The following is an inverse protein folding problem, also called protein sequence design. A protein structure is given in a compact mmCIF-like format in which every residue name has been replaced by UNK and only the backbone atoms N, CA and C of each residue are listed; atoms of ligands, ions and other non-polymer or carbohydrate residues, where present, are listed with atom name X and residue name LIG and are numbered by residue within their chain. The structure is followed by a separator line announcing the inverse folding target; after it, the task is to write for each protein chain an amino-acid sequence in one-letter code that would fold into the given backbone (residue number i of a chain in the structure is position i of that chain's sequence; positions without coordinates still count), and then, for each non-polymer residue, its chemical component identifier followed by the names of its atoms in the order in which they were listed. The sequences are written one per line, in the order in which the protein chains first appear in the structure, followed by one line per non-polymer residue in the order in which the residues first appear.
data_IF_546293630412
#
_entry.id   IF_546293630412
#
_cell.length_a   1.000
_cell.length_b   1.000
_cell.length_c   1.000
_cell.angle_alpha   90.00
_cell.angle_beta   90.00
_cell.angle_gamma   90.00
#
_symmetry.space_group_name_H-M   'P 1'
#
loop_
_entity.id
_entity.type
_entity.pdbx_description
1 polymer ?
#
# COMPACT_ATOMS: atom_id res chain seq x y z
N UNK A 1 41.20 -0.65 14.14
CA UNK A 1 40.42 0.75 14.19
C UNK A 1 38.73 0.14 15.25
N UNK A 2 38.65 1.09 16.62
CA UNK A 2 37.79 1.22 17.14
C UNK A 2 36.78 1.66 16.57
N UNK A 3 35.58 0.67 16.23
CA UNK A 3 34.24 1.01 15.94
C UNK A 3 33.39 1.59 16.83
N UNK A 4 33.12 2.54 17.16
CA UNK A 4 31.80 3.42 17.93
C UNK A 4 30.53 2.68 17.31
N UNK A 5 29.83 1.97 18.66
CA UNK A 5 27.96 1.63 17.86
C UNK A 5 27.31 3.07 17.57
N UNK A 6 26.98 2.28 16.28
CA UNK A 6 26.38 3.78 14.79
C UNK A 6 24.84 2.43 14.67
N UNK A 7 23.63 3.70 14.99
CA UNK A 7 22.22 3.18 14.72
C UNK A 7 22.10 3.49 12.87
N UNK A 8 23.16 4.21 12.18
CA UNK A 8 23.22 4.48 11.01
C UNK A 8 24.46 3.66 10.29
N UNK A 9 23.99 3.07 9.05
CA UNK A 9 25.14 3.01 8.21
C UNK A 9 26.41 3.85 7.85
N UNK A 10 27.81 3.43 8.26
CA UNK A 10 28.99 4.38 8.61
C UNK A 10 29.47 4.50 6.86
N UNK A 11 29.34 3.43 6.51
CA UNK A 11 29.78 3.34 5.00
C UNK A 11 28.65 3.89 3.88
N UNK A 12 29.07 5.16 3.32
CA UNK A 12 27.71 6.19 2.31
C UNK A 12 28.76 5.55 0.91
N UNK A 13 29.75 5.16 1.00
CA UNK A 13 30.51 4.83 -0.59
C UNK A 13 30.99 3.65 -0.55
N UNK A 14 31.47 3.05 -2.00
CA UNK A 14 32.21 1.75 -1.95
C UNK A 14 33.72 1.94 -1.20
N UNK A 15 34.36 1.62 -0.67
CA UNK A 15 35.32 1.34 0.01
C UNK A 15 36.00 -0.08 0.17
N UNK A 16 37.53 0.11 -0.10
CA UNK A 16 38.38 -1.70 -0.53
C UNK A 16 39.46 -1.04 0.84
N UNK A 17 40.15 -2.53 0.74
CA UNK A 17 41.19 -2.47 1.61
C UNK A 17 41.68 -3.81 1.52
N UNK A 18 43.18 -3.88 1.72
CA UNK A 18 43.72 -4.92 1.46
C UNK A 18 44.47 -5.75 2.70
N UNK A 19 44.84 -6.52 3.08
CA UNK A 19 45.85 -7.33 3.79
C UNK A 19 46.38 -8.42 3.73
N UNK A 20 47.56 -9.04 4.00
CA UNK A 20 48.42 -10.05 3.36
C UNK A 20 48.27 -10.89 4.78
N UNK A 21 47.52 -11.97 4.59
CA UNK A 21 47.24 -13.07 5.36
C UNK A 21 48.16 -14.35 4.60
N UNK A 22 49.33 -14.96 5.68
CA UNK A 22 50.05 -16.42 5.18
C UNK A 22 50.56 -16.76 3.51
N UNK A 23 50.78 -15.15 3.31
CA UNK A 23 52.02 -14.96 1.79
C UNK A 23 50.67 -14.83 0.86
N UNK A 24 49.31 -14.63 1.15
CA UNK A 24 48.05 -14.45 -0.22
C UNK A 24 47.70 -12.84 0.14
N UNK A 25 47.75 -12.02 -1.07
CA UNK A 25 46.63 -11.03 -0.76
C UNK A 25 45.24 -10.75 -0.35
N UNK A 26 44.83 -10.43 0.50
CA UNK A 26 42.99 -10.59 0.55
C UNK A 26 42.92 -9.56 0.42
N UNK A 27 41.65 -8.95 -0.59
CA UNK A 27 40.99 -7.30 -1.15
C UNK A 27 39.62 -7.96 -0.27
N UNK A 28 38.96 -6.99 -0.08
CA UNK A 28 38.04 -6.66 1.09
C UNK A 28 37.52 -5.20 0.28
N UNK A 29 35.75 -5.41 -0.14
CA UNK A 29 35.59 -4.11 -0.69
C UNK A 29 34.37 -4.45 0.18
N UNK A 30 33.96 -2.88 1.09
CA UNK A 30 33.20 -2.79 1.62
C UNK A 30 31.76 -2.16 0.86
N UNK A 31 30.59 -2.48 1.02
CA UNK A 31 29.48 -1.95 0.09
C UNK A 31 29.11 -0.76 1.02
N UNK A 32 28.27 0.29 1.05
CA UNK A 32 27.18 0.83 1.81
C UNK A 32 26.28 -0.31 1.91
N UNK A 33 25.44 -0.30 3.30
CA UNK A 33 24.55 -1.42 3.60
C UNK A 33 23.21 -1.20 3.04
N UNK A 34 22.03 -1.98 2.30
CA UNK A 34 21.15 -1.96 2.00
C UNK A 34 19.86 -1.33 2.96
N UNK A 35 20.14 -1.23 4.32
CA UNK A 35 18.89 -0.90 4.97
C UNK A 35 19.80 0.60 5.99
N UNK A 36 19.85 1.46 5.36
CA UNK A 36 19.87 2.64 5.84
C UNK A 36 18.92 3.11 6.00
N UNK A 37 18.96 3.38 7.17
CA UNK A 37 17.23 4.04 8.39
C UNK A 37 17.39 5.63 7.26
N UNK A 38 18.07 5.78 6.84
CA UNK A 38 18.30 7.31 6.76
C UNK A 38 17.22 8.04 5.30
N UNK A 39 17.18 7.10 4.34
CA UNK A 39 17.07 6.86 3.14
C UNK A 39 15.77 6.32 2.41
N UNK A 40 14.88 6.88 1.90
CA UNK A 40 13.94 6.00 1.30
C UNK A 40 14.59 4.52 0.98
N UNK A 41 13.43 3.55 0.77
CA UNK A 41 13.27 2.22 0.29
C UNK A 41 14.02 2.31 -1.00
N UNK A 42 13.40 3.05 -1.25
CA UNK A 42 13.83 3.44 -3.41
C UNK A 42 15.38 4.09 -3.10
N UNK A 43 15.82 5.01 -2.69
CA UNK A 43 16.95 5.68 -3.09
C UNK A 43 18.38 4.65 -2.15
N UNK A 44 17.68 4.31 -1.73
CA UNK A 44 18.61 2.85 -0.54
C UNK A 44 19.14 1.82 -1.55
N UNK A 45 18.14 1.33 -2.54
CA UNK A 45 18.20 0.43 -3.51
C UNK A 45 19.40 0.66 -4.84
N UNK A 46 18.53 2.40 -5.24
CA UNK A 46 19.40 2.85 -6.04
C UNK A 46 21.14 2.79 -5.92
N UNK A 47 21.14 3.31 -4.83
CA UNK A 47 22.22 3.98 -3.97
C UNK A 47 23.07 2.63 -4.05
N UNK A 48 22.43 1.00 -2.96
CA UNK A 48 23.08 -0.24 -3.41
C UNK A 48 23.60 -0.80 -4.79
N UNK A 49 22.33 -0.71 -5.62
CA UNK A 49 22.72 -0.79 -7.70
C UNK A 49 23.87 -0.16 -7.94
N UNK A 50 23.80 0.84 -7.20
CA UNK A 50 25.32 1.87 -8.15
C UNK A 50 26.41 1.19 -7.40
N UNK A 51 26.65 1.28 -6.07
CA UNK A 51 27.87 0.79 -5.12
C UNK A 51 28.04 -0.76 -6.02
N UNK A 52 27.54 -1.75 -6.24
CA UNK A 52 27.33 -3.17 -6.44
C UNK A 52 27.87 -3.08 -8.15
N UNK A 53 27.27 -1.99 -9.30
CA UNK A 53 27.99 -1.72 -10.07
C UNK A 53 29.29 -1.54 -10.67
N UNK A 54 29.47 -0.34 -9.62
CA UNK A 54 30.59 0.71 -9.62
C UNK A 54 31.98 -0.49 -8.62
N UNK A 55 31.44 -1.45 -7.73
CA UNK A 55 32.47 -2.72 -7.40
C UNK A 55 32.89 -3.76 -8.71
N UNK A 56 31.65 -4.12 -8.99
CA UNK A 56 32.28 -5.16 -10.26
C UNK A 56 32.52 -4.50 -11.59
N UNK A 57 32.64 -3.40 -11.77
CA UNK A 57 33.36 -2.53 -13.11
C UNK A 57 34.62 -1.75 -12.55
N UNK A 58 35.14 -2.11 -11.78
CA UNK A 58 36.27 -1.85 -11.05
C UNK A 58 36.89 -3.29 -11.13
N UNK A 59 36.81 -3.74 -10.36
CA UNK A 59 37.33 -5.27 -10.13
C UNK A 59 36.92 -5.85 -11.82
N UNK A 60 38.07 -5.83 -12.90
CA UNK A 60 37.87 -6.68 -13.88
C UNK A 60 38.50 -7.92 -13.72
N UNK A 61 39.16 -8.88 -13.02
CA UNK A 61 38.95 -10.33 -12.47
C UNK A 61 38.12 -10.85 -11.75
N UNK A 62 36.80 -10.14 -11.48
CA UNK A 62 35.62 -11.00 -10.70
C UNK A 62 36.42 -11.06 -9.45
N UNK A 63 35.24 -11.27 -8.36
CA UNK A 63 35.18 -11.72 -7.30
C UNK A 63 35.41 -12.81 -6.62
N UNK A 64 36.11 -13.35 -6.13
CA UNK A 64 36.13 -14.72 -5.21
C UNK A 64 35.00 -15.23 -4.64
N UNK A 65 34.20 -14.54 -3.99
CA UNK A 65 33.29 -14.92 -3.27
C UNK A 65 32.82 -13.76 -2.43
N UNK A 66 31.22 -13.75 -2.73
CA UNK A 66 30.33 -12.91 -2.10
C UNK A 66 29.92 -13.01 -0.08
N UNK A 67 30.38 -11.86 0.42
CA UNK A 67 29.93 -12.50 1.84
C UNK A 67 28.70 -11.65 2.37
N UNK A 68 27.87 -12.56 2.99
CA UNK A 68 26.69 -11.98 3.59
C UNK A 68 26.57 -11.98 5.10
N UNK A 69 26.65 -10.95 5.59
CA UNK A 69 27.16 -10.73 7.16
C UNK A 69 25.43 -10.84 7.96
N UNK A 70 24.93 -11.62 8.93
CA UNK A 70 24.33 -11.24 9.89
C UNK A 70 24.56 -11.57 11.19
N UNK A 71 23.99 -11.15 12.08
CA UNK A 71 23.76 -11.29 13.56
C UNK A 71 23.69 -12.49 13.85
N UNK A 72 24.29 -12.88 15.15
CA UNK A 72 23.86 -14.10 15.54
C UNK A 72 22.14 -13.98 16.34
N UNK A 73 21.76 -14.39 16.77
CA UNK A 73 20.38 -14.19 17.12
C UNK A 73 19.09 -13.49 16.63
N UNK A 74 20.04 -12.86 15.74
CA UNK A 74 19.04 -11.91 14.71
C UNK A 74 18.90 -11.94 13.40
N UNK A 75 18.28 -13.11 12.69
CA UNK A 75 17.31 -13.05 11.42
C UNK A 75 15.85 -12.51 11.13
N UNK A 76 15.64 -11.91 10.68
CA UNK A 76 14.64 -10.84 10.28
C UNK A 76 14.34 -11.37 9.54
N UNK A 77 13.07 -10.87 8.93
CA UNK A 77 12.32 -10.70 7.42
C UNK A 77 13.34 -9.86 6.71
N UNK A 78 13.29 -8.63 7.95
CA UNK A 78 14.60 -7.50 6.51
C UNK A 78 15.63 -7.99 6.34
N UNK A 79 16.86 -9.67 6.36
CA UNK A 79 17.60 -10.01 6.12
C UNK A 79 16.91 -10.91 4.56
N UNK A 80 15.51 -11.46 4.74
CA UNK A 80 15.15 -12.27 3.72
C UNK A 80 15.04 -11.16 2.91
N UNK A 81 14.11 -9.88 2.69
CA UNK A 81 13.91 -9.04 1.64
C UNK A 81 15.38 -8.30 1.47
N UNK A 82 16.81 -8.20 1.91
CA UNK A 82 17.98 -7.73 1.82
C UNK A 82 18.11 -8.88 0.74
N UNK A 83 18.15 -10.30 1.09
CA UNK A 83 18.90 -10.78 0.06
C UNK A 83 17.67 -11.00 -1.08
N UNK A 84 16.89 -10.69 -1.17
CA UNK A 84 15.94 -10.92 -2.51
C UNK A 84 16.26 -9.96 -3.40
N UNK A 85 16.53 -8.56 -2.72
CA UNK A 85 17.40 -7.44 -3.50
C UNK A 85 18.30 -7.86 -4.07
N UNK A 86 19.38 -8.46 -3.22
CA UNK A 86 21.04 -8.60 -3.69
C UNK A 86 21.08 -10.00 -4.65
N UNK A 87 20.06 -11.24 -4.69
CA UNK A 87 19.54 -11.59 -5.93
C UNK A 87 18.74 -11.01 -7.39
N UNK A 88 18.17 -9.86 -6.80
CA UNK A 88 17.63 -9.28 -8.06
C UNK A 88 19.05 -8.64 -8.74
N UNK A 89 19.80 -7.93 -7.66
CA UNK A 89 21.07 -7.18 -8.08
C UNK A 89 22.27 -8.37 -8.53
N UNK A 90 23.01 -9.31 -8.49
CA UNK A 90 23.83 -10.19 -8.35
C UNK A 90 23.31 -11.53 -9.52
N UNK A 91 22.18 -11.18 -9.01
CA UNK A 91 21.32 -12.63 -9.95
C UNK A 91 20.59 -13.96 -9.41
N UNK A 92 19.80 -14.22 -9.76
CA UNK A 92 19.12 -15.39 -8.81
C UNK A 92 20.10 -16.84 -8.21
N UNK A 93 20.81 -16.94 -9.15
CA UNK A 93 21.70 -18.13 -8.49
C UNK A 93 22.84 -17.50 -7.54
N UNK A 94 23.34 -16.03 -7.42
CA UNK A 94 24.08 -16.27 -6.77
C UNK A 94 24.48 -16.76 -5.29
N UNK A 95 23.28 -16.65 -4.19
CA UNK A 95 23.26 -17.28 -3.03
C UNK A 95 24.11 -18.43 -2.92
N UNK A 96 23.57 -19.47 -4.27
CA UNK A 96 24.19 -20.53 -3.97
C UNK A 96 25.36 -21.33 -5.06
N UNK A 97 25.65 -20.17 -5.88
CA UNK A 97 27.28 -20.16 -6.80
C UNK A 97 28.14 -19.42 -5.57
N UNK A 98 28.08 -18.16 -5.15
CA UNK A 98 29.19 -17.36 -4.81
C UNK A 98 29.27 -16.90 -3.50
N UNK A 99 28.07 -17.28 -2.94
CA UNK A 99 27.83 -16.76 -1.26
C UNK A 99 28.57 -17.42 -0.48
N UNK A 100 28.98 -16.78 0.82
CA UNK A 100 29.20 -17.40 1.71
C UNK A 100 28.35 -16.24 2.83
N UNK A 101 28.02 -17.42 3.93
CA UNK A 101 27.14 -16.53 5.29
C UNK A 101 28.36 -16.25 6.35
N UNK A 102 28.00 -15.10 6.75
CA UNK A 102 29.07 -14.81 8.12
C UNK A 102 28.13 -14.59 8.70
N UNK A 103 28.33 -15.41 10.23
CA UNK A 103 27.18 -15.42 11.58
C UNK A 103 28.23 -14.11 12.53
N UNK A 104 28.28 -13.09 12.50
CA UNK A 104 28.84 -12.03 13.49
C UNK A 104 28.58 -11.90 14.56
N UNK A 105 28.91 -11.51 16.21
CA UNK A 105 28.52 -11.60 17.13
C UNK A 105 28.74 -12.57 17.84
N UNK A 106 29.80 -13.99 17.49
CA UNK A 106 29.48 -14.96 17.87
C UNK A 106 30.19 -14.87 19.71
N UNK A 107 30.75 -14.45 19.75
CA UNK A 107 31.27 -13.95 21.00
C UNK A 107 29.85 -13.77 21.73
N UNK A 108 28.81 -13.75 21.61
CA UNK A 108 27.60 -13.29 22.00
C UNK A 108 26.86 -15.06 22.43
N UNK A 109 27.65 -15.93 22.17
CA UNK A 109 27.19 -17.10 22.32
C UNK A 109 28.24 -18.47 23.28
N UNK A 110 27.54 -18.08 24.42
CA UNK A 110 27.42 -18.96 25.33
C UNK A 110 27.36 -21.00 25.30
N UNK A 111 27.92 -21.70 25.29
CA UNK A 111 28.45 -22.87 25.08
C UNK A 111 27.54 -23.50 26.28
N UNK A 112 28.07 -22.83 27.63
CA UNK A 112 28.29 -23.67 28.85
C UNK A 112 26.51 -23.67 28.74
N UNK A 113 25.95 -22.10 29.05
CA UNK A 113 24.77 -22.00 28.58
C UNK A 113 23.28 -22.91 28.06
N UNK A 114 24.09 -23.03 27.00
CA UNK A 114 23.76 -23.83 25.88
C UNK A 114 23.70 -25.08 26.27
N UNK A 115 23.91 -25.61 27.40
CA UNK A 115 23.99 -27.66 27.69
C UNK A 115 25.59 -27.90 26.82
N UNK A 116 26.11 -27.03 26.61
CA UNK A 116 27.28 -27.66 25.36
C UNK A 116 27.44 -27.85 24.30
N UNK A 117 26.74 -27.81 23.57
CA UNK A 117 26.34 -27.59 22.19
C UNK A 117 26.86 -26.03 21.87
N UNK A 118 27.79 -26.80 20.75
CA UNK A 118 28.56 -25.65 19.61
C UNK A 118 27.61 -24.94 19.30
N UNK A 119 27.94 -23.86 18.98
CA UNK A 119 27.58 -22.51 17.84
C UNK A 119 26.98 -23.23 16.62
N UNK A 120 28.24 -23.95 15.98
CA UNK A 120 28.03 -24.50 14.85
C UNK A 120 26.77 -25.62 14.97
N UNK A 121 26.28 -26.37 15.41
CA UNK A 121 25.93 -27.14 16.04
C UNK A 121 24.41 -26.83 16.27
N UNK A 122 23.85 -25.22 17.26
CA UNK A 122 23.34 -24.43 17.39
C UNK A 122 22.53 -23.79 15.82
N UNK A 123 23.17 -23.31 15.25
CA UNK A 123 22.99 -22.71 14.17
C UNK A 123 22.48 -24.23 13.16
N UNK A 124 23.28 -25.59 13.28
CA UNK A 124 22.35 -26.30 12.30
C UNK A 124 21.18 -26.78 12.71
N UNK A 125 20.56 -26.59 14.29
CA UNK A 125 18.85 -26.82 14.08
C UNK A 125 17.85 -25.69 13.87
N UNK A 126 18.38 -24.50 13.79
CA UNK A 126 17.79 -23.30 13.51
C UNK A 126 16.67 -23.87 12.82
N UNK A 127 15.72 -23.40 12.69
CA UNK A 127 14.86 -23.70 11.29
C UNK A 127 14.02 -22.52 10.73
N UNK A 128 13.18 -22.68 10.09
CA UNK A 128 12.71 -21.55 9.20
C UNK A 128 13.69 -20.47 8.20
N UNK A 129 13.18 -19.38 8.26
CA UNK A 129 14.18 -18.47 6.11
C UNK A 129 15.86 -18.64 6.87
N UNK A 130 16.12 -18.95 8.19
CA UNK A 130 17.57 -18.90 7.91
C UNK A 130 18.24 -20.10 7.58
N UNK A 131 17.58 -21.53 7.90
CA UNK A 131 17.74 -22.97 7.53
C UNK A 131 17.56 -22.74 6.15
N UNK A 132 16.51 -21.72 5.44
CA UNK A 132 16.15 -22.26 4.11
C UNK A 132 17.27 -21.33 2.67
N UNK A 133 17.72 -19.94 3.59
CA UNK A 133 19.23 -19.23 3.29
C UNK A 133 19.78 -20.51 3.43
N UNK A 134 20.54 -20.63 4.41
CA UNK A 134 21.57 -21.44 4.68
C UNK A 134 21.76 -22.69 3.98
N UNK A 135 20.83 -23.43 3.47
CA UNK A 135 20.74 -24.90 2.61
C UNK A 135 21.09 -23.86 0.84
N UNK A 136 19.99 -23.04 0.72
CA UNK A 136 20.54 -21.87 -0.25
C UNK A 136 22.14 -21.77 -0.85
N UNK A 137 22.77 -21.59 0.58
CA UNK A 137 24.43 -20.97 0.38
C UNK A 137 25.10 -21.92 0.53
N UNK A 138 24.01 -23.25 0.26
CA UNK A 138 25.19 -24.98 0.21
C UNK A 138 25.74 -25.27 1.93
N UNK A 139 25.16 -24.82 2.44
CA UNK A 139 26.04 -24.59 3.99
C UNK A 139 27.39 -23.94 4.24
N UNK A 140 27.25 -23.11 3.39
CA UNK A 140 28.98 -22.04 3.63
C UNK A 140 28.30 -21.27 4.53
N UNK A 141 28.83 -21.53 5.89
CA UNK A 141 28.50 -20.88 6.91
C UNK A 141 29.66 -20.82 7.93
N UNK A 142 30.30 -19.45 7.91
CA UNK A 142 31.29 -19.38 9.09
C UNK A 142 30.79 -18.26 10.41
N UNK A 143 31.35 -18.42 11.67
CA UNK A 143 31.13 -17.55 12.66
C UNK A 143 32.47 -16.51 13.18
N UNK A 144 32.41 -15.30 13.10
CA UNK A 144 32.61 -14.01 13.50
C UNK A 144 32.94 -13.52 14.86
N UNK A 145 33.98 -13.76 15.88
CA UNK A 145 33.97 -12.77 16.51
C UNK A 145 34.76 -12.14 16.38
N UNK A 146 34.31 -10.63 16.34
CA UNK A 146 34.37 -9.08 16.03
C UNK A 146 35.25 -8.79 17.32
N UNK A 147 35.07 -8.74 18.30
CA UNK A 147 35.36 -8.46 19.84
C UNK A 147 36.95 -9.09 20.03
N UNK A 148 37.00 -10.38 19.77
CA UNK A 148 38.13 -11.19 20.09
C UNK A 148 39.66 -10.60 19.91
N UNK A 149 40.68 -10.23 21.07
CA UNK A 149 41.95 -10.01 20.59
C UNK A 149 43.42 -10.76 20.30
N UNK A 150 42.58 -12.37 20.48
CA UNK A 150 43.15 -13.35 19.84
C UNK A 150 43.42 -13.34 18.58
N UNK A 151 45.03 -13.31 18.53
CA UNK A 151 45.41 -13.45 16.67
C UNK A 151 44.96 -14.68 16.34
N UNK A 152 45.26 -16.11 17.51
CA UNK A 152 44.85 -17.44 16.94
C UNK A 152 43.62 -17.63 16.08
N UNK A 153 42.67 -16.94 17.05
CA UNK A 153 41.44 -17.36 17.10
C UNK A 153 41.18 -16.05 15.71
N UNK A 154 41.38 -15.28 15.62
CA UNK A 154 40.95 -14.39 14.33
C UNK A 154 41.58 -15.24 13.35
N UNK A 155 43.00 -15.94 13.35
CA UNK A 155 43.42 -16.03 12.08
C UNK A 155 42.41 -17.19 11.80
N UNK A 156 42.42 -18.62 12.49
CA UNK A 156 41.17 -20.33 12.52
C UNK A 156 39.71 -19.11 11.91
N UNK A 157 39.46 -18.07 12.08
CA UNK A 157 38.11 -17.69 11.45
C UNK A 157 38.69 -17.01 10.19
N UNK A 158 39.58 -16.53 9.70
CA UNK A 158 39.99 -16.24 8.24
C UNK A 158 39.90 -17.73 7.66
N UNK A 159 40.77 -18.42 8.14
CA UNK A 159 40.88 -19.95 7.84
C UNK A 159 39.78 -20.73 7.32
N UNK A 160 38.76 -20.15 7.88
CA UNK A 160 37.68 -21.47 8.11
C UNK A 160 36.91 -20.72 6.43
N UNK A 161 36.73 -18.91 6.62
CA UNK A 161 36.30 -18.23 5.84
C UNK A 161 37.28 -18.80 4.19
N UNK A 162 38.45 -18.68 4.23
CA UNK A 162 38.86 -19.19 3.24
C UNK A 162 39.17 -20.50 2.35
N UNK A 163 38.59 -21.79 3.02
CA UNK A 163 38.80 -22.87 3.00
C UNK A 163 37.49 -22.84 1.65
N UNK A 164 36.34 -21.82 2.49
CA UNK A 164 35.13 -21.61 1.45
C UNK A 164 35.14 -20.82 -0.07
N UNK A 165 35.99 -19.89 0.37
CA UNK A 165 36.64 -19.29 -1.07
C UNK A 165 36.99 -19.82 -2.01
N UNK A 166 38.43 -21.05 -1.26
CA UNK A 166 39.05 -21.47 -2.69
C UNK A 166 38.22 -22.54 -3.31
N UNK A 167 37.39 -22.99 -2.48
CA UNK A 167 36.56 -24.21 -2.97
C UNK A 167 35.08 -23.76 -4.05
N UNK A 168 34.37 -22.72 -4.12
CA UNK A 168 33.84 -21.27 -4.63
C UNK A 168 35.04 -21.62 -5.88
N UNK A 169 35.88 -21.26 -6.14
CA UNK A 169 36.95 -20.40 -6.68
C UNK A 169 37.29 -21.79 -7.97
N UNK A 170 37.46 -23.18 -7.37
CA UNK A 170 37.60 -24.00 -7.78
C UNK A 170 37.05 -25.00 -8.68
N UNK A 171 35.68 -24.67 -7.81
CA UNK A 171 34.11 -25.50 -8.48
C UNK A 171 33.61 -24.52 -9.35
N UNK A 172 33.54 -23.58 -9.37
CA UNK A 172 32.60 -22.69 -9.61
C UNK A 172 33.18 -21.25 -10.37
N UNK A 173 34.36 -21.14 -9.81
CA UNK A 173 35.03 -20.08 -10.81
C UNK A 173 34.82 -18.76 -9.55
N UNK A 174 34.93 -17.49 -10.03
CA UNK A 174 35.12 -15.99 -10.30
C UNK A 174 33.51 -15.06 -10.09
N UNK A 175 33.05 -14.43 -9.19
CA UNK A 175 31.96 -13.74 -9.80
C UNK A 175 32.17 -12.87 -10.72
N UNK A 176 32.21 -12.77 -11.99
CA UNK A 176 32.13 -11.93 -13.32
C UNK A 176 31.79 -10.71 -13.09
N UNK A 177 31.90 -9.62 -14.58
CA UNK A 177 31.11 -9.02 -15.16
C UNK A 177 30.10 -9.59 -15.99
N UNK A 178 30.24 -10.55 -16.86
CA UNK A 178 29.55 -11.08 -17.52
C UNK A 178 28.51 -11.97 -16.94
N UNK A 179 28.82 -12.61 -15.53
CA UNK A 179 27.60 -13.48 -14.97
C UNK A 179 26.24 -11.83 -14.08
N UNK A 180 27.52 -10.65 -14.07
CA UNK A 180 26.60 -9.53 -13.62
C UNK A 180 25.43 -9.27 -14.52
N UNK A 181 26.34 -9.01 -15.98
CA UNK A 181 25.39 -8.42 -16.94
C UNK A 181 24.52 -9.48 -17.20
N UNK A 182 24.60 -10.72 -17.15
CA UNK A 182 23.26 -11.01 -17.34
C UNK A 182 22.05 -11.61 -16.40
N UNK A 183 22.53 -10.44 -15.46
CA UNK A 183 20.81 -10.10 -14.71
C UNK A 183 20.30 -8.89 -14.20
N UNK A 184 21.18 -8.16 -15.47
CA UNK A 184 20.64 -6.98 -15.92
C UNK A 184 19.27 -7.12 -16.37
N UNK A 185 18.55 -7.68 -17.39
CA UNK A 185 17.03 -7.56 -17.13
C UNK A 185 16.51 -7.89 -16.15
N UNK A 186 16.49 -8.87 -15.33
CA UNK A 186 15.88 -8.71 -13.89
C UNK A 186 16.14 -7.63 -12.87
N UNK A 187 17.68 -7.27 -12.99
CA UNK A 187 17.68 -5.81 -12.19
C UNK A 187 17.02 -5.01 -12.39
N UNK A 188 17.00 -4.50 -13.72
CA UNK A 188 16.20 -3.67 -14.00
C UNK A 188 14.92 -3.41 -14.41
N UNK A 189 14.16 -4.51 -14.44
CA UNK A 189 12.95 -4.74 -13.76
C UNK A 189 12.90 -4.80 -12.41
N UNK A 190 13.63 -5.19 -11.54
CA UNK A 190 13.33 -5.33 -10.05
C UNK A 190 13.14 -3.20 -9.99
N UNK A 191 14.12 -2.59 -10.16
CA UNK A 191 14.43 -1.29 -10.00
C UNK A 191 13.25 -0.55 -10.74
N UNK A 192 12.69 -0.89 -11.95
CA UNK A 192 11.43 -0.67 -12.50
C UNK A 192 9.93 -0.85 -11.54
N UNK A 193 10.26 -1.92 -10.79
CA UNK A 193 9.34 -2.13 -9.97
C UNK A 193 9.05 -1.72 -8.76
N UNK A 194 10.58 -1.45 -7.84
CA UNK A 194 10.43 -0.31 -7.50
C UNK A 194 10.65 0.97 -7.48
N UNK A 195 10.09 1.00 -8.66
CA UNK A 195 9.57 2.82 -9.42
C UNK A 195 7.96 2.32 -9.52
N UNK A 196 8.06 1.78 -9.02
CA UNK A 196 6.40 1.57 -9.28
C UNK A 196 6.11 2.38 -8.01
N UNK A 197 5.02 3.24 -8.02
CA UNK A 197 4.45 3.68 -6.75
C UNK A 197 3.33 2.91 -6.56
N UNK A 198 2.74 2.21 -5.27
CA UNK A 198 2.39 1.68 -5.27
C UNK A 198 1.27 2.82 -3.95
N UNK A 199 0.24 2.76 -4.90
CA UNK A 199 -1.12 3.53 -4.04
C UNK A 199 -0.96 3.01 -2.72
N UNK A 200 -0.69 4.06 -1.87
CA UNK A 200 -0.65 4.12 -0.75
C UNK A 200 -1.74 3.59 0.22
N UNK A 201 -2.20 3.26 1.33
CA UNK A 201 -3.29 2.68 1.70
C UNK A 201 -3.70 4.36 2.21
N UNK A 202 -3.07 5.28 2.61
CA UNK A 202 -3.84 6.70 2.79
C UNK A 202 -4.20 7.42 1.77
N UNK A 203 -3.60 7.17 0.46
CA UNK A 203 -4.76 7.96 -0.76
C UNK A 203 -5.64 7.16 -1.25
N UNK A 204 -6.03 5.63 -1.06
CA UNK A 204 -6.62 4.83 -0.91
C UNK A 204 -7.73 5.23 0.53
N UNK A 205 -7.84 5.58 1.56
CA UNK A 205 -8.37 5.54 2.45
C UNK A 205 -9.63 7.36 2.51
N UNK A 206 -8.14 8.30 1.88
CA UNK A 206 -9.05 9.41 1.23
C UNK A 206 -9.63 9.66 0.37
N UNK A 207 -9.37 8.58 -0.38
CA UNK A 207 -9.89 8.68 -1.85
C UNK A 207 -11.71 8.13 -1.46
N UNK A 208 -11.93 7.34 -0.47
CA UNK A 208 -12.96 6.83 -0.61
C UNK A 208 -13.64 7.78 0.88
N UNK A 209 -13.29 8.06 1.20
CA UNK A 209 -13.57 9.60 2.19
C UNK A 209 -14.44 9.97 1.68
N UNK A 210 -13.34 10.87 0.85
CA UNK A 210 -14.19 11.90 -0.26
C UNK A 210 -15.03 11.47 -0.95
N UNK A 211 -15.20 10.42 -1.69
CA UNK A 211 -16.35 9.95 -2.37
C UNK A 211 -17.45 9.83 -1.57
N UNK A 212 -17.54 8.85 -0.58
CA UNK A 212 -18.40 9.32 0.36
C UNK A 212 -19.24 10.35 1.15
N UNK A 213 -18.04 10.91 1.54
CA UNK A 213 -18.77 12.76 1.73
C UNK A 213 -19.28 13.53 0.62
N UNK A 214 -18.71 13.09 -0.94
CA UNK A 214 -19.87 13.84 -2.09
C UNK A 214 -21.32 13.00 -2.15
N UNK A 215 -21.21 12.00 -1.71
CA UNK A 215 -22.90 11.48 -2.15
C UNK A 215 -23.74 11.68 -1.17
N UNK A 216 -23.03 12.66 0.14
CA UNK A 216 -23.77 12.48 1.39
C UNK A 216 -24.19 13.71 1.57
N UNK A 217 -23.87 15.24 0.16
CA UNK A 217 -24.23 16.34 0.36
C UNK A 217 -25.53 16.54 -0.10
N UNK A 218 -26.35 17.17 0.97
CA UNK A 218 -27.92 17.47 0.96
C UNK A 218 -27.99 18.73 0.17
N UNK A 219 -28.71 18.73 -0.98
CA UNK A 219 -29.18 19.88 -2.20
C UNK A 219 -30.24 20.67 -1.95
N UNK A 220 -30.83 20.13 -0.35
CA UNK A 220 -32.13 20.80 -0.26
C UNK A 220 -31.50 22.29 0.87
N UNK A 221 -30.62 22.53 1.27
CA UNK A 221 -29.93 23.98 1.55
C UNK A 221 -28.66 24.63 0.93
N UNK A 222 -29.38 25.60 0.12
CA UNK A 222 -28.54 25.91 -1.13
C UNK A 222 -26.84 26.36 -0.43
N UNK A 223 -26.62 27.25 0.52
CA UNK A 223 -25.56 27.73 1.04
C UNK A 223 -24.70 26.65 1.81
N UNK A 224 -25.51 25.53 2.68
CA UNK A 224 -24.06 24.56 2.86
C UNK A 224 -24.05 23.38 1.72
N UNK A 225 -24.66 23.38 0.90
CA UNK A 225 -24.29 22.91 -0.36
C UNK A 225 -23.31 22.75 -0.87
N UNK A 226 -23.64 24.25 -1.23
CA UNK A 226 -21.90 25.34 -2.16
C UNK A 226 -21.03 25.43 -0.93
N UNK A 227 -21.22 25.22 0.45
CA UNK A 227 -19.78 24.96 1.36
C UNK A 227 -19.32 24.20 1.59
N UNK A 228 -20.14 22.60 1.46
CA UNK A 228 -19.91 21.40 1.24
C UNK A 228 -18.83 20.94 -0.23
N UNK A 229 -19.60 21.07 -1.12
CA UNK A 229 -19.30 21.21 -2.31
C UNK A 229 -17.85 21.93 -2.63
N UNK A 230 -17.39 23.10 -2.44
CA UNK A 230 -16.25 24.09 -2.16
C UNK A 230 -15.03 22.99 -1.18
N UNK A 231 -15.53 22.46 -0.47
CA UNK A 231 -14.82 22.19 0.37
C UNK A 231 -14.55 20.67 -0.30
N UNK A 232 -14.80 19.70 -0.39
CA UNK A 232 -14.50 18.59 -1.17
C UNK A 232 -13.91 18.78 -2.40
N UNK A 233 -14.44 19.71 -3.47
CA UNK A 233 -13.42 20.29 -4.36
C UNK A 233 -11.96 20.69 -4.05
N UNK A 234 -11.92 20.85 -2.96
CA UNK A 234 -10.62 21.51 -2.59
C UNK A 234 -9.97 20.04 -2.39
N UNK A 235 -10.83 19.17 -1.37
CA UNK A 235 -10.17 17.90 -1.25
C UNK A 235 -9.34 17.05 -1.99
N UNK A 236 -10.30 17.00 -3.31
CA UNK A 236 -10.37 16.28 -4.82
C UNK A 236 -9.10 16.57 -5.20
N UNK A 237 -8.51 18.24 -5.14
CA UNK A 237 -7.44 18.51 -5.97
C UNK A 237 -6.07 18.55 -4.55
N UNK A 238 -6.24 18.96 -3.89
CA UNK A 238 -5.31 18.14 -2.75
C UNK A 238 -4.65 16.78 -2.92
N UNK A 239 -5.77 15.68 -3.11
CA UNK A 239 -5.60 14.76 -3.19
C UNK A 239 -4.86 14.32 -4.52
N UNK A 240 -5.48 14.68 -5.69
CA UNK A 240 -4.75 14.87 -7.02
C UNK A 240 -3.25 15.70 -7.03
N UNK A 241 -3.01 16.21 -6.19
CA UNK A 241 -1.24 16.82 -6.45
C UNK A 241 -0.28 15.74 -5.29
N UNK A 242 -1.16 15.43 -4.04
CA UNK A 242 -0.33 14.06 -3.27
C UNK A 242 -0.12 13.06 -4.40
N UNK A 243 -1.07 12.45 -5.11
CA UNK A 243 -0.91 11.67 -5.87
C UNK A 243 -0.21 12.04 -6.90
N UNK A 244 0.17 12.98 -7.56
CA UNK A 244 0.94 13.53 -8.77
C UNK A 244 2.47 13.27 -7.96
N UNK A 245 2.42 13.72 -6.65
CA UNK A 245 3.80 13.78 -6.10
C UNK A 245 4.34 12.13 -5.49
N UNK A 246 3.59 11.40 -5.68
CA UNK A 246 3.51 10.32 -5.03
C UNK A 246 3.77 9.10 -6.78
N UNK A 247 3.05 9.84 -7.62
CA UNK A 247 3.46 9.47 -8.83
C UNK A 247 5.30 9.33 -9.68
N UNK A 248 5.36 10.79 -9.52
CA UNK A 248 6.50 11.08 -10.44
C UNK A 248 7.11 10.97 -11.47
N UNK A 249 5.66 11.30 -11.98
CA UNK A 249 5.51 11.07 -13.66
C UNK A 249 5.89 9.40 -13.93
N UNK A 250 5.27 8.39 -13.24
CA UNK A 250 5.46 7.47 -14.11
C UNK A 250 4.58 6.88 -13.95
N UNK A 251 3.07 7.75 -14.27
CA UNK A 251 2.36 7.11 -15.14
C UNK A 251 1.38 5.95 -14.93
N UNK A 252 1.74 5.22 -13.31
CA UNK A 252 1.22 4.27 -12.75
C UNK A 252 0.06 4.42 -12.03
N UNK A 253 0.03 5.98 -11.48
CA UNK A 253 -1.31 6.09 -10.70
C UNK A 253 -2.52 6.63 -11.60
N UNK A 254 -1.97 6.26 -12.67
CA UNK A 254 -3.42 6.44 -13.59
C UNK A 254 -4.85 6.45 -13.42
N UNK A 255 -5.15 5.71 -12.52
CA UNK A 255 -6.12 4.84 -11.57
C UNK A 255 -6.83 5.84 -10.88
N UNK A 256 -6.36 6.32 -10.46
CA UNK A 256 -6.45 7.43 -9.13
C UNK A 256 -6.44 8.98 -9.56
N UNK A 257 -5.70 8.86 -10.80
CA UNK A 257 -5.47 10.45 -11.39
C UNK A 257 -7.21 10.10 -12.01
N UNK A 258 -7.76 9.35 -12.67
CA UNK A 258 -8.83 8.87 -13.58
C UNK A 258 -10.08 9.03 -12.11
N UNK A 259 -9.74 8.87 -10.91
CA UNK A 259 -10.47 8.70 -9.60
C UNK A 259 -11.03 10.16 -9.03
N UNK A 260 -9.53 10.91 -9.77
CA UNK A 260 -9.89 12.33 -8.94
C UNK A 260 -10.98 12.94 -9.96
N UNK A 261 -10.57 12.91 -11.40
CA UNK A 261 -11.42 13.19 -12.53
C UNK A 261 -13.18 12.87 -11.92
N UNK A 262 -12.90 11.79 -12.24
CA UNK A 262 -14.52 11.23 -11.66
C UNK A 262 -15.04 12.09 -10.64
N UNK A 263 -14.49 11.65 -9.47
CA UNK A 263 -14.64 12.94 -8.30
C UNK A 263 -14.97 14.07 -8.37
N UNK A 264 -14.37 15.12 -9.27
CA UNK A 264 -14.30 16.62 -9.88
C UNK A 264 -15.97 16.67 -10.95
N UNK A 265 -15.85 15.78 -11.65
CA UNK A 265 -17.26 15.23 -12.47
C UNK A 265 -18.38 15.36 -11.50
N UNK A 266 -18.23 14.43 -10.44
CA UNK A 266 -19.47 14.46 -9.49
C UNK A 266 -19.91 15.52 -8.51
N UNK A 267 -18.66 16.49 -8.78
CA UNK A 267 -19.13 17.42 -7.73
C UNK A 267 -19.46 18.56 -8.53
N UNK A 268 -19.25 18.36 -9.66
CA UNK A 268 -19.84 19.56 -11.27
C UNK A 268 -21.50 18.96 -11.13
N UNK A 269 -21.67 17.78 -11.27
CA UNK A 269 -23.03 17.33 -11.56
C UNK A 269 -23.98 17.87 -10.02
N UNK A 270 -23.24 17.39 -8.87
CA UNK A 270 -23.82 17.98 -7.53
C UNK A 270 -24.15 19.36 -7.37
N UNK A 271 -23.18 20.18 -7.97
CA UNK A 271 -23.38 22.11 -8.07
C UNK A 271 -24.89 22.49 -8.78
N UNK A 272 -24.85 21.56 -10.34
CA UNK A 272 -26.23 21.81 -11.01
C UNK A 272 -27.14 21.23 -10.44
N UNK A 273 -27.24 20.43 -9.89
CA UNK A 273 -28.41 19.80 -9.07
C UNK A 273 -29.05 20.82 -7.99
N UNK A 274 -28.22 21.27 -7.31
CA UNK A 274 -28.60 22.61 -6.14
C UNK A 274 -28.74 23.91 -6.52
N UNK A 275 -28.28 24.02 -7.85
CA UNK A 275 -29.00 25.37 -8.70
C UNK A 275 -30.15 24.86 -9.43
N UNK A 276 -30.72 23.81 -9.99
CA UNK A 276 -31.89 23.48 -10.20
C UNK A 276 -33.02 23.53 -9.22
N UNK A 277 -32.75 22.45 -8.06
CA UNK A 277 -33.51 22.86 -6.49
C UNK A 277 -33.60 24.64 -6.39
N UNK A 278 -32.85 25.04 -6.37
CA UNK A 278 -33.11 26.80 -6.05
C UNK A 278 -34.00 27.18 -6.69
N UNK A 279 -32.97 26.93 -8.46
CA UNK A 279 -34.77 27.80 -9.08
C UNK A 279 -36.07 26.88 -9.31
N UNK A 280 -36.11 25.18 -8.73
CA UNK A 280 -37.26 25.28 -8.24
C UNK A 280 -38.35 25.52 -7.05
N UNK A 281 -36.86 25.84 -6.09
CA UNK A 281 -37.91 26.32 -4.77
C UNK A 281 -38.33 27.96 -5.25
N UNK A 282 -37.65 28.54 -5.92
CA UNK A 282 -38.07 30.13 -5.93
C UNK A 282 -39.11 29.98 -7.03
N UNK A 283 -39.11 29.37 -8.05
CA UNK A 283 -40.48 29.05 -8.63
C UNK A 283 -42.35 29.12 -7.68
N UNK A 284 -41.10 27.91 -7.05
CA UNK A 284 -42.90 27.78 -6.21
C UNK A 284 -43.27 28.58 -5.03
N UNK A 285 -42.05 29.48 -4.69
CA UNK A 285 -42.46 30.83 -3.98
C UNK A 285 -42.91 31.57 -4.29
N UNK A 286 -42.74 32.02 -5.93
CA UNK A 286 -43.00 33.03 -6.96
C UNK A 286 -44.83 32.54 -7.03
N UNK A 287 -45.04 30.95 -7.20
CA UNK A 287 -46.26 30.49 -7.63
C UNK A 287 -46.91 30.71 -6.13
N UNK A 288 -46.76 30.58 -5.19
CA UNK A 288 -47.39 31.03 -3.93
C UNK A 288 -47.83 32.42 -3.73
N UNK A 289 -47.08 33.09 -4.14
CA UNK A 289 -47.11 34.92 -3.54
C UNK A 289 -48.43 35.29 -4.49
N UNK A 290 -48.27 34.42 -6.33
CA UNK A 290 -49.60 34.80 -6.79
C UNK A 290 -50.98 34.09 -6.19
N UNK A 291 -50.79 33.01 -5.82
CA UNK A 291 -51.58 32.41 -4.92
C UNK A 291 -52.79 33.28 -4.30
N UNK A 292 -51.98 33.61 -3.33
CA UNK A 292 -52.31 34.53 -2.06
C UNK A 292 -53.14 36.07 -3.10
N UNK A 293 -53.14 35.83 -4.17
CA UNK A 293 -53.75 36.64 -4.76
C UNK A 293 -54.94 36.88 -5.62
N UNK A 294 -55.80 35.67 -5.60
CA UNK A 294 -56.85 35.52 -5.95
C UNK A 294 -57.37 34.71 -7.36
N UNK A 295 -56.28 33.57 -7.67
CA UNK A 295 -56.43 32.96 -9.27
C UNK A 295 -57.28 31.18 -8.92
N UNK A 296 -57.62 30.94 -9.26
CA UNK A 296 -58.92 29.55 -9.86
C UNK A 296 -58.13 28.50 -9.23
N UNK A 297 -58.31 27.91 -7.81
CA UNK A 297 -57.24 26.04 -7.21
C UNK A 297 -57.38 25.49 -8.32
N UNK A 298 -58.12 24.95 -8.98
CA UNK A 298 -58.36 23.57 -9.84
C UNK A 298 -57.04 23.79 -11.20
N UNK A 299 -56.61 24.68 -11.60
CA UNK A 299 -55.64 24.80 -12.66
C UNK A 299 -54.20 24.38 -11.83
N UNK A 300 -53.98 25.27 -10.44
CA UNK A 300 -53.05 25.32 -9.93
C UNK A 300 -52.65 24.04 -9.24
N UNK A 301 -54.00 22.72 -9.21
CA UNK A 301 -53.77 21.73 -8.37
C UNK A 301 -52.63 20.75 -9.48
N UNK A 302 -53.33 21.04 -11.05
CA UNK A 302 -53.47 20.21 -12.04
C UNK A 302 -51.31 20.61 -12.38
N UNK A 303 -51.19 21.78 -12.67
CA UNK A 303 -50.05 22.19 -13.08
C UNK A 303 -48.68 22.13 -12.13
N UNK A 304 -48.95 21.66 -10.42
CA UNK A 304 -48.49 21.32 -9.40
C UNK A 304 -48.44 19.86 -9.48
N UNK A 305 -48.88 19.17 -9.88
CA UNK A 305 -48.68 17.70 -10.13
C UNK A 305 -48.14 17.39 -11.10
N UNK A 306 -47.89 18.50 -12.02
CA UNK A 306 -47.29 17.74 -13.34
C UNK A 306 -46.15 18.34 -13.10
N UNK A 307 -45.41 19.37 -12.61
CA UNK A 307 -44.23 19.68 -12.36
C UNK A 307 -43.40 18.51 -11.00
N UNK A 308 -43.98 18.11 -10.54
CA UNK A 308 -43.72 16.98 -8.99
C UNK A 308 -43.56 15.88 -9.81
N UNK A 309 -44.34 15.47 -10.71
CA UNK A 309 -44.55 13.93 -11.22
C UNK A 309 -43.30 13.91 -12.39
N UNK A 310 -43.00 15.48 -13.07
CA UNK A 310 -41.96 15.88 -13.86
C UNK A 310 -40.75 15.56 -13.09
N UNK A 311 -40.37 15.79 -12.02
CA UNK A 311 -39.47 15.62 -10.77
C UNK A 311 -39.46 14.55 -10.69
N UNK A 312 -39.78 13.68 -10.36
CA UNK A 312 -39.89 12.21 -9.68
C UNK A 312 -39.41 11.56 -11.03
N UNK A 313 -39.96 12.11 -11.80
CA UNK A 313 -39.52 10.82 -13.29
C UNK A 313 -37.83 11.06 -13.55
N UNK A 314 -37.25 12.36 -13.14
CA UNK A 314 -35.73 12.61 -13.69
C UNK A 314 -35.06 12.62 -12.41
N UNK A 315 -35.26 12.25 -10.74
CA UNK A 315 -34.67 12.07 -9.77
C UNK A 315 -34.57 10.51 -10.38
N UNK A 316 -35.54 9.55 -10.63
CA UNK A 316 -35.58 8.41 -10.80
C UNK A 316 -34.27 7.78 -11.99
N UNK A 317 -34.56 9.33 -13.27
CA UNK A 317 -33.43 8.80 -14.48
C UNK A 317 -32.25 9.34 -13.58
N UNK A 318 -31.93 9.88 -12.69
CA UNK A 318 -30.55 10.49 -12.32
C UNK A 318 -30.03 9.48 -11.32
N UNK A 319 -30.95 8.57 -10.82
CA UNK A 319 -30.51 7.87 -10.02
C UNK A 319 -30.03 6.12 -10.65
N UNK A 320 -31.03 5.71 -11.81
CA UNK A 320 -30.27 4.73 -12.75
C UNK A 320 -29.04 5.12 -13.70
N UNK A 321 -28.66 6.62 -13.71
CA UNK A 321 -27.57 6.77 -13.88
C UNK A 321 -26.36 6.88 -13.30
N UNK A 322 -26.85 6.56 -12.10
CA UNK A 322 -25.57 6.68 -11.02
C UNK A 322 -25.44 5.26 -10.77
N UNK A 323 -26.22 4.38 -10.63
CA UNK A 323 -26.78 3.16 -10.68
C UNK A 323 -25.74 2.19 -11.58
N UNK A 324 -26.13 2.58 -12.93
CA UNK A 324 -25.23 2.07 -14.44
C UNK A 324 -23.86 2.28 -13.90
N UNK A 325 -23.37 3.36 -13.89
CA UNK A 325 -22.02 3.57 -13.83
C UNK A 325 -21.78 3.18 -12.48
N UNK A 326 -21.94 3.31 -11.38
CA UNK A 326 -21.57 2.83 -9.68
C UNK A 326 -20.81 1.21 -10.31
N UNK A 327 -21.90 0.72 -11.12
CA UNK A 327 -21.88 -1.06 -11.21
C UNK A 327 -21.14 -1.54 -12.17
N UNK A 328 -21.22 -0.75 -13.37
CA UNK A 328 -19.73 -0.60 -14.62
C UNK A 328 -18.63 -0.81 -13.85
N UNK A 329 -18.73 0.30 -13.06
CA UNK A 329 -16.79 0.63 -12.41
C UNK A 329 -16.75 0.10 -11.38
N UNK A 330 -17.38 -0.56 -10.85
CA UNK A 330 -17.39 -1.86 -9.73
C UNK A 330 -17.18 -3.20 -10.26
N UNK A 331 -17.37 -3.28 -11.47
CA UNK A 331 -17.20 -4.69 -12.56
C UNK A 331 -16.02 -4.21 -12.78
N UNK A 332 -15.81 -3.12 -13.73
CA UNK A 332 -14.40 -3.07 -13.99
C UNK A 332 -13.07 -2.98 -13.29
N UNK A 333 -13.18 -2.32 -11.75
CA UNK A 333 -12.19 -2.07 -10.81
C UNK A 333 -12.08 -3.83 -10.22
N UNK A 334 -13.01 -4.60 -9.97
CA UNK A 334 -13.23 -5.89 -9.87
C UNK A 334 -12.58 -6.51 -10.87
N UNK A 335 -13.14 -6.71 -12.55
CA UNK A 335 -12.43 -7.07 -12.96
C UNK A 335 -11.10 -7.09 -13.18
N UNK A 336 -10.65 -6.17 -13.29
CA UNK A 336 -8.75 -5.88 -12.72
C UNK A 336 -8.14 -6.46 -11.70
N UNK A 337 -9.60 -6.69 -10.65
CA UNK A 337 -8.77 -6.88 -9.16
C UNK A 337 -8.34 -8.54 -9.52
N UNK A 338 -9.64 -9.32 -10.28
CA UNK A 338 -9.91 -10.64 -10.80
C UNK A 338 -9.21 -10.91 -11.47
N UNK A 339 -8.76 -10.36 -12.73
CA UNK A 339 -7.64 -10.78 -13.53
C UNK A 339 -6.21 -10.98 -12.86
N UNK A 340 -5.61 -10.58 -11.74
CA UNK A 340 -4.90 -10.90 -11.50
C UNK A 340 -4.99 -12.38 -10.14
N UNK A 341 -6.28 -12.38 -9.45
CA UNK A 341 -6.19 -13.36 -9.11
C UNK A 341 -6.75 -15.01 -9.74
N UNK A 342 -6.25 -14.86 -10.95
CA UNK A 342 -6.16 -15.83 -11.41
C UNK A 342 -5.23 -17.22 -11.14
N UNK A 343 -4.31 -16.84 -10.09
CA UNK A 343 -3.88 -17.76 -9.29
C UNK A 343 -4.32 -18.26 -7.69
N UNK A 344 -5.49 -18.24 -8.04
CA UNK A 344 -6.19 -19.62 -6.95
C UNK A 344 -6.48 -18.74 -5.45
N UNK A 345 -7.75 -18.45 -5.17
CA UNK A 345 -8.32 -18.52 -4.35
C UNK A 345 -9.90 -18.54 -4.38
N UNK A 346 -10.92 -19.02 -4.06
CA UNK A 346 -12.43 -19.49 -4.11
C UNK A 346 -13.19 -18.31 -2.74
N UNK A 347 -13.69 -17.25 -3.35
CA UNK A 347 -14.06 -15.80 -2.51
C UNK A 347 -15.90 -16.08 -2.85
N UNK A 348 -16.08 -17.12 -3.35
CA UNK A 348 -17.47 -16.92 -3.93
C UNK A 348 -18.07 -17.15 -2.26
N UNK A 349 -18.18 -17.88 -1.36
CA UNK A 349 -18.73 -18.22 -0.12
C UNK A 349 -18.71 -17.17 0.50
N UNK A 350 -17.92 -15.42 0.70
CA UNK A 350 -18.47 -14.39 1.62
C UNK A 350 -19.26 -13.77 1.22
N UNK A 351 -19.55 -13.82 -0.59
CA UNK A 351 -20.49 -12.69 -0.58
C UNK A 351 -21.95 -13.46 -1.25
N UNK A 352 -22.42 -14.39 -0.35
CA UNK A 352 -23.34 -14.84 -0.42
C UNK A 352 -24.47 -14.52 0.51
N UNK A 353 -23.36 -13.74 2.00
CA UNK A 353 -24.22 -13.10 3.00
C UNK A 353 -23.96 -11.69 2.54
N UNK A 354 -23.06 -11.21 2.44
CA UNK A 354 -23.59 -9.55 1.99
C UNK A 354 -24.72 -9.04 1.18
N UNK A 355 -25.44 -10.37 0.11
CA UNK A 355 -26.19 -10.01 -0.63
C UNK A 355 -27.60 -10.61 0.19
N UNK A 356 -28.02 -11.02 1.30
CA UNK A 356 -28.76 -11.32 2.20
C UNK A 356 -28.82 -9.82 3.11
N UNK A 357 -27.64 -9.21 3.39
CA UNK A 357 -27.98 -8.05 4.18
C UNK A 357 -29.06 -6.82 3.57
N UNK A 358 -28.58 -6.93 2.23
CA UNK A 358 -29.73 -5.47 1.58
C UNK A 358 -31.29 -6.10 1.33
N UNK A 359 -31.74 -7.00 1.79
CA UNK A 359 -33.27 -6.92 1.41
C UNK A 359 -33.67 -6.34 2.98
N UNK A 360 -33.27 -5.68 3.72
CA UNK A 360 -33.34 -5.11 4.75
C UNK A 360 -33.79 -3.63 4.70
N UNK A 361 -33.65 -2.83 4.04
CA UNK A 361 -33.41 -1.18 3.65
C UNK A 361 -34.55 -1.15 2.53
N UNK A 362 -35.47 -1.80 2.34
CA UNK A 362 -36.17 -1.04 1.29
C UNK A 362 -37.14 -1.34 2.43
N UNK A 363 -37.91 -0.54 3.46
CA UNK A 363 -38.96 -0.40 4.21
C UNK A 363 -39.14 1.13 4.73
N UNK A 364 -40.19 1.78 3.92
CA UNK A 364 -40.48 2.82 3.82
C UNK A 364 -41.74 3.09 3.91
N UNK A 365 -42.31 2.84 5.36
CA UNK A 365 -43.53 3.26 6.07
C UNK A 365 -44.26 4.52 5.15
N UNK A 366 -45.34 4.53 4.59
CA UNK A 366 -46.13 4.91 4.09
C UNK A 366 -46.90 6.20 5.31
N UNK A 367 -46.62 7.45 5.55
CA UNK A 367 -47.75 7.82 6.43
C UNK A 367 -48.88 8.38 5.46
N UNK A 368 -50.37 8.04 5.86
CA UNK A 368 -51.27 8.43 5.13
C UNK A 368 -51.52 9.77 5.63
N UNK A 369 -51.65 10.79 5.22
CA UNK A 369 -52.91 11.54 5.38
C UNK A 369 -53.82 12.07 4.91
N UNK A 370 -54.84 11.56 4.09
CA UNK A 370 -55.85 12.10 3.51
C UNK A 370 -56.96 12.77 4.55
N UNK A 371 -57.14 14.18 3.12
CA UNK A 371 -58.27 14.79 3.78
C UNK A 371 -59.53 14.98 4.76
N UNK A 372 -60.11 16.13 4.55
CA UNK A 372 -61.29 16.18 5.31
C UNK A 372 -62.75 15.99 4.21
N UNK A 373 -63.73 15.36 4.80
CA UNK A 373 -64.97 16.03 4.91
C UNK A 373 -66.13 14.64 5.21
N UNK A 374 -66.65 15.15 6.05
CA UNK A 374 -68.71 14.64 6.15
C UNK A 374 -68.94 15.06 7.20
N UNK A 375 -69.57 15.65 7.70
CA UNK A 375 -71.07 15.83 8.96
C UNK A 375 -71.96 14.59 8.49
N UNK A 376 -72.99 14.62 9.47
CA UNK A 376 -73.07 15.62 10.46
C UNK A 376 -73.51 15.11 11.57
N UNK A 377 -73.65 15.70 12.89
CA UNK A 377 -74.59 15.99 14.23
C UNK A 377 -75.01 15.08 14.74
N UNK A 378 -74.89 15.00 16.13
CA UNK A 378 -75.47 14.72 17.21
C UNK A 378 -75.06 14.71 18.60
N UNK A 379 -75.29 15.99 19.16
CA UNK A 379 -75.54 15.79 20.72
C UNK A 379 -74.61 15.61 21.65
N UNK A 380 -74.32 16.47 22.78
CA UNK A 380 -74.38 16.12 23.74
C UNK A 380 -73.10 16.16 24.68
N UNK A 381 -72.30 17.31 25.18
CA UNK A 381 -71.70 17.20 26.62
C UNK A 381 -72.20 16.01 28.04
N UNK A 382 -71.37 16.47 28.85
CA UNK A 382 -70.21 16.73 29.63
C UNK A 382 -69.86 15.35 30.68
N UNK A 383 -68.62 15.50 30.46
CA UNK A 383 -68.06 15.91 31.64
C UNK A 383 -66.63 15.03 32.31
N UNK A 384 -65.73 15.99 33.42
CA UNK A 384 -65.25 15.17 34.34
C UNK A 384 -64.16 13.95 33.97
N UNK A 385 -62.98 14.10 34.61
CA UNK A 385 -62.35 14.87 35.90
C UNK A 385 -61.06 14.00 35.63
N UNK A 386 -59.93 14.73 36.02
CA UNK A 386 -58.55 14.10 37.01
C UNK A 386 -57.84 13.14 36.66
N UNK A 387 -56.74 12.89 36.54
CA UNK A 387 -55.43 13.82 37.62
C UNK A 387 -54.27 13.01 37.66
N UNK A 388 -52.82 13.03 37.16
CA UNK A 388 -51.65 12.58 38.23
C UNK A 388 -50.78 11.44 37.24
N UNK A 389 -49.78 11.79 36.94
CA UNK A 389 -48.37 11.94 37.82
C UNK A 389 -48.64 10.70 38.11
N UNK A 390 -47.62 9.31 37.27
CA UNK A 390 -46.27 9.09 37.63
C UNK A 390 -45.85 8.93 36.54
#
# INVERSE_FOLDING_TARGET
MTKRLSTSSVTKKVDYDFVKFRGRKLTVVDCPGLLDTSCTAKEAAELVFSSIHQAVFINTKGYDAIIYVCKLGRFTKEDTEVLKELKAAFGPDFVQKHCIMVVSHADLYDTEEENGVSIMQFLNQETGEFADTKKECCHRVVTFDNATNDQSIKDEQIEKLLKFVDSIVADIGRYNKGLFEQAREARNKYIEEMKTPILSDELIGDSVLILEGIKTIDVSDRDTAIKQIKTYKQKVNDLKERTDKEDRGTGKLQSMFLQCKTMAELLANKREEVDRVAGLNAQIVSLSKRTNQGDDESKKIEELQKINKQMEAQIEHLNRQITKENITFFLDCMGQVLGLASQGISVASQWRDFSQSRRVITGRRVYNTTAASDLPALTQEPTEDKKREQ
#
